data_IF_650304577626
#
_entry.id   IF_650304577626
#
_cell.length_a   1.000
_cell.length_b   1.000
_cell.length_c   1.000
_cell.angle_alpha   90.00
_cell.angle_beta   90.00
_cell.angle_gamma   90.00
#
_symmetry.space_group_name_H-M   'P 1'
#
loop_
_entity.id
_entity.type
_entity.pdbx_description
1 polymer ?
#
# COMPACT_ATOMS: atom_id res chain seq x y z
N UNK A 1 38.53 26.99 33.12
CA UNK A 1 38.61 25.29 32.41
C UNK A 1 37.60 25.24 33.19
N UNK A 2 36.08 24.27 32.48
CA UNK A 2 35.31 24.08 32.47
C UNK A 2 35.81 22.25 32.91
N UNK A 3 35.33 21.57 33.94
CA UNK A 3 35.26 19.90 34.02
C UNK A 3 34.05 19.09 33.31
N UNK A 4 34.32 18.78 32.90
CA UNK A 4 33.42 18.20 32.35
C UNK A 4 32.96 16.49 33.25
N UNK A 5 32.14 16.72 33.82
CA UNK A 5 31.46 15.23 34.90
C UNK A 5 30.67 14.33 33.97
N UNK A 6 31.34 13.37 33.60
CA UNK A 6 31.06 12.02 32.69
C UNK A 6 29.92 11.94 33.79
N UNK A 7 29.11 11.45 33.99
CA UNK A 7 28.17 10.66 34.49
C UNK A 7 28.09 9.54 33.86
N UNK A 8 28.24 8.47 35.02
CA UNK A 8 28.04 6.84 34.50
C UNK A 8 26.86 6.22 34.53
N UNK A 9 27.05 5.84 33.41
CA UNK A 9 25.67 5.13 32.47
C UNK A 9 25.74 3.90 32.64
N UNK A 10 24.75 3.11 33.62
CA UNK A 10 24.61 1.60 33.60
C UNK A 10 24.84 0.82 32.60
N UNK A 11 25.63 -0.26 32.10
CA UNK A 11 25.74 -0.41 30.66
C UNK A 11 24.28 -1.33 30.39
N UNK A 12 24.35 -0.57 29.44
CA UNK A 12 22.86 -1.12 28.50
C UNK A 12 22.74 -2.93 28.50
N UNK A 13 22.04 -3.74 29.15
CA UNK A 13 22.03 -5.02 29.02
C UNK A 13 21.92 -5.22 27.19
N UNK A 14 22.86 -5.91 26.99
CA UNK A 14 22.58 -6.93 26.00
C UNK A 14 21.75 -7.29 25.38
N UNK A 15 20.64 -7.12 24.91
CA UNK A 15 19.45 -7.84 24.52
C UNK A 15 19.94 -9.42 24.34
N UNK A 16 19.79 -10.16 25.44
CA UNK A 16 19.99 -11.54 24.82
C UNK A 16 18.46 -11.88 24.09
N UNK A 17 18.51 -11.93 22.72
CA UNK A 17 17.39 -12.18 22.16
C UNK A 17 17.45 -13.58 22.18
N UNK A 18 17.02 -14.46 23.49
CA UNK A 18 17.11 -15.86 23.35
C UNK A 18 16.00 -16.68 22.45
N UNK A 19 15.51 -15.77 21.69
CA UNK A 19 14.73 -16.83 21.20
C UNK A 19 15.57 -17.20 19.67
N UNK A 20 16.18 -18.50 19.41
CA UNK A 20 16.52 -18.60 17.96
C UNK A 20 16.04 -18.06 16.81
N UNK A 21 16.34 -17.92 15.84
CA UNK A 21 15.64 -17.32 14.89
C UNK A 21 15.32 -18.75 13.76
N UNK A 22 13.91 -19.01 13.76
CA UNK A 22 13.27 -20.27 12.83
C UNK A 22 14.07 -20.14 11.83
N UNK A 23 14.30 -21.26 11.36
CA UNK A 23 15.14 -21.53 10.18
C UNK A 23 14.47 -22.50 9.43
N UNK A 24 13.18 -21.94 8.43
CA UNK A 24 12.91 -22.33 7.17
C UNK A 24 13.30 -23.17 6.16
N UNK A 25 13.02 -24.15 6.39
CA UNK A 25 13.41 -25.03 4.89
C UNK A 25 12.84 -24.07 3.30
N UNK A 26 13.01 -24.45 2.50
CA UNK A 26 13.06 -23.87 1.13
C UNK A 26 11.43 -24.63 0.77
N UNK A 27 11.15 -25.46 1.17
CA UNK A 27 9.31 -25.73 1.04
C UNK A 27 8.62 -25.38 1.97
N UNK A 28 8.75 -24.89 3.76
CA UNK A 28 8.35 -24.19 4.28
C UNK A 28 7.96 -22.84 3.72
N UNK A 29 9.34 -22.05 3.18
CA UNK A 29 9.26 -20.83 2.32
C UNK A 29 8.41 -20.07 0.89
N UNK A 30 8.31 -21.60 0.52
CA UNK A 30 7.69 -21.87 -0.58
C UNK A 30 6.12 -21.94 0.15
N UNK A 31 5.28 -22.62 0.75
CA UNK A 31 4.52 -22.31 1.23
C UNK A 31 3.74 -21.34 1.75
N UNK A 32 4.73 -20.54 2.52
CA UNK A 32 4.37 -19.56 2.99
C UNK A 32 4.31 -18.15 1.30
N UNK A 33 4.98 -18.39 0.88
CA UNK A 33 4.68 -17.49 -0.49
C UNK A 33 3.25 -17.94 -1.47
N UNK A 34 3.03 -19.21 -1.26
CA UNK A 34 1.99 -19.85 -1.92
C UNK A 34 0.68 -19.15 -1.84
N UNK A 35 0.38 -19.06 -0.08
CA UNK A 35 -0.24 -18.90 0.51
C UNK A 35 -0.63 -17.20 0.55
N UNK A 36 0.40 -16.38 0.14
CA UNK A 36 0.13 -15.12 0.44
C UNK A 36 -0.27 -14.79 -1.07
N UNK A 37 0.02 -15.64 -1.77
CA UNK A 37 -0.30 -15.03 -3.50
C UNK A 37 -1.74 -15.33 -3.94
N UNK A 38 -2.20 -16.83 -2.84
CA UNK A 38 -3.42 -17.27 -3.16
C UNK A 38 -4.20 -16.35 -2.76
N UNK A 39 -4.36 -15.91 -1.58
CA UNK A 39 -5.09 -15.19 -0.73
C UNK A 39 -5.38 -13.85 -1.72
N UNK A 40 -4.28 -12.73 -2.29
CA UNK A 40 -4.23 -11.81 -3.16
C UNK A 40 -4.80 -12.16 -4.16
N UNK A 41 -4.37 -13.96 -5.25
CA UNK A 41 -5.67 -13.75 -5.99
C UNK A 41 -7.02 -14.04 -5.74
N UNK A 42 -7.36 -14.54 -4.53
CA UNK A 42 -8.90 -14.57 -4.36
C UNK A 42 -9.53 -13.02 -3.64
N UNK A 43 -8.80 -12.04 -3.95
CA UNK A 43 -9.15 -11.03 -3.55
C UNK A 43 -8.83 -11.24 -2.14
N UNK A 44 -8.29 -11.13 -1.39
CA UNK A 44 -8.31 -11.03 0.20
C UNK A 44 -7.20 -10.66 0.36
N UNK A 45 -7.18 -9.54 1.35
CA UNK A 45 -6.09 -9.03 1.85
C UNK A 45 -5.35 -9.90 2.63
N UNK A 46 -3.68 -10.38 2.32
CA UNK A 46 -3.08 -11.55 3.02
C UNK A 46 -2.84 -10.10 4.78
N UNK A 47 -3.52 -10.68 5.75
CA UNK A 47 -2.77 -10.69 7.07
C UNK A 47 -2.18 -11.10 7.36
N UNK A 48 -1.05 -11.37 8.56
CA UNK A 48 -0.25 -12.36 9.22
C UNK A 48 -1.48 -13.10 9.78
N UNK A 49 -3.08 -13.36 10.11
CA UNK A 49 -3.42 -13.78 10.90
C UNK A 49 -3.82 -14.75 10.03
N UNK A 50 -4.45 -13.97 8.62
CA UNK A 50 -4.92 -15.05 7.74
C UNK A 50 -4.45 -16.02 6.85
N UNK A 51 -2.74 -15.62 6.98
CA UNK A 51 -1.57 -16.65 6.46
C UNK A 51 -2.05 -17.76 7.37
N UNK A 52 -1.44 -17.41 8.75
CA UNK A 52 -1.02 -18.77 9.67
C UNK A 52 -2.15 -18.95 9.81
N UNK A 53 -3.31 -18.87 9.55
CA UNK A 53 -4.68 -19.26 9.95
C UNK A 53 -4.69 -20.92 8.87
N UNK A 54 -4.37 -20.11 7.49
CA UNK A 54 -4.64 -20.66 6.14
C UNK A 54 -3.96 -22.30 6.22
N UNK A 55 -2.51 -21.49 6.65
CA UNK A 55 -1.43 -22.67 6.63
C UNK A 55 -1.42 -23.59 7.43
N UNK A 56 -2.11 -23.26 8.68
CA UNK A 56 -2.81 -23.93 9.92
C UNK A 56 -4.03 -24.73 9.91
N UNK A 57 -4.90 -24.35 8.83
CA UNK A 57 -6.17 -25.22 8.30
C UNK A 57 -5.73 -26.73 7.74
N UNK A 58 -4.60 -26.38 6.36
CA UNK A 58 -3.79 -27.44 5.92
C UNK A 58 -2.73 -28.09 6.63
N UNK A 59 -1.73 -27.95 7.63
CA UNK A 59 -1.10 -28.53 8.25
C UNK A 59 -0.66 -28.07 9.42
N UNK A 60 -1.60 -28.24 10.26
CA UNK A 60 -1.56 -28.11 11.81
C UNK A 60 -0.02 -28.31 12.75
N UNK A 61 0.88 -28.95 11.64
CA UNK A 61 2.24 -29.48 12.39
C UNK A 61 3.23 -28.33 11.99
N UNK A 62 2.83 -26.93 11.03
CA UNK A 62 3.59 -26.49 10.28
C UNK A 62 4.61 -25.72 11.91
N UNK A 63 5.95 -25.38 11.63
CA UNK A 63 6.60 -24.75 12.33
C UNK A 63 6.04 -23.63 13.06
N UNK A 64 5.55 -22.79 12.50
CA UNK A 64 5.19 -21.48 12.64
C UNK A 64 4.01 -21.79 13.36
N UNK A 65 3.67 -21.28 14.69
CA UNK A 65 2.61 -21.35 15.03
C UNK A 65 2.27 -19.90 16.13
N UNK A 66 2.61 -18.85 15.80
CA UNK A 66 2.97 -17.46 16.16
C UNK A 66 2.51 -16.79 15.04
N UNK A 67 1.70 -15.63 15.40
CA UNK A 67 1.60 -14.32 14.27
C UNK A 67 3.15 -13.97 14.14
N UNK A 68 3.50 -13.10 15.74
CA UNK A 68 4.59 -12.58 15.66
C UNK A 68 6.03 -13.67 14.72
N UNK A 69 6.03 -14.67 15.07
CA UNK A 69 6.99 -15.43 14.44
C UNK A 69 6.96 -15.29 12.77
N UNK A 70 5.49 -15.78 12.44
CA UNK A 70 5.47 -16.00 10.90
C UNK A 70 5.24 -14.36 10.06
N UNK A 71 5.27 -13.13 10.95
CA UNK A 71 5.63 -11.69 10.38
C UNK A 71 6.93 -12.04 10.51
N UNK A 72 8.32 -12.33 11.13
CA UNK A 72 9.45 -12.73 10.81
C UNK A 72 10.09 -13.77 9.84
N UNK A 73 9.30 -14.25 9.69
CA UNK A 73 9.70 -14.97 8.41
C UNK A 73 9.47 -14.48 7.17
N UNK A 74 8.21 -14.30 6.69
CA UNK A 74 7.50 -13.53 6.16
C UNK A 74 8.75 -12.64 5.43
N UNK A 75 9.00 -11.52 6.19
CA UNK A 75 9.86 -10.64 6.24
C UNK A 75 11.92 -11.31 5.79
N UNK A 76 12.18 -11.97 6.06
CA UNK A 76 12.79 -13.02 5.49
C UNK A 76 13.15 -13.13 4.57
N UNK A 77 11.81 -13.84 4.26
CA UNK A 77 11.56 -14.68 2.63
C UNK A 77 11.58 -13.41 1.68
N UNK A 78 12.13 -12.02 1.91
CA UNK A 78 11.72 -11.20 0.75
C UNK A 78 10.58 -10.11 0.91
N UNK A 79 9.49 -10.38 1.76
CA UNK A 79 8.03 -9.68 1.71
C UNK A 79 8.18 -8.50 2.65
N UNK A 80 7.68 -7.20 1.71
CA UNK A 80 7.65 -6.07 2.39
C UNK A 80 6.36 -5.45 2.91
N UNK A 81 5.83 -5.47 3.89
CA UNK A 81 4.54 -4.80 4.36
C UNK A 81 4.84 -2.86 4.23
N UNK A 82 4.64 -2.73 2.83
CA UNK A 82 4.74 -1.04 2.05
C UNK A 82 3.29 -0.50 2.18
N UNK A 83 3.41 0.85 2.09
CA UNK A 83 2.14 1.77 1.81
C UNK A 83 1.62 1.42 0.63
N UNK A 84 0.51 1.25 0.24
CA UNK A 84 0.14 1.33 -1.10
C UNK A 84 -0.12 2.23 -2.00
N UNK A 85 1.01 3.05 -2.65
CA UNK A 85 0.58 4.13 -3.49
C UNK A 85 -0.62 4.37 -4.13
N UNK A 86 -1.63 5.34 -3.69
CA UNK A 86 -2.51 5.92 -4.32
C UNK A 86 -1.91 6.90 -5.35
N UNK A 87 -2.48 6.53 -6.89
CA UNK A 87 -2.31 7.24 -7.82
C UNK A 87 -2.37 8.50 -7.48
N UNK A 88 -1.18 9.21 -8.07
CA UNK A 88 -0.31 10.40 -8.19
C UNK A 88 -1.97 11.42 -8.68
N UNK A 89 -3.20 11.94 -8.12
CA UNK A 89 -4.21 12.66 -8.72
C UNK A 89 -3.33 13.83 -9.21
N UNK A 90 -3.71 13.86 -10.53
CA UNK A 90 -2.89 15.44 -11.10
C UNK A 90 -3.46 16.38 -11.10
N UNK A 91 -3.95 17.04 -9.38
CA UNK A 91 -4.11 17.90 -8.90
C UNK A 91 -3.16 18.87 -9.39
N UNK A 92 -1.66 18.99 -8.72
CA UNK A 92 -0.72 19.82 -9.40
C UNK A 92 -0.78 20.14 -10.62
N UNK A 93 -1.07 19.61 -11.35
CA UNK A 93 -1.01 19.96 -13.25
C UNK A 93 -1.28 21.23 -13.35
N UNK A 94 -0.83 22.36 -13.81
CA UNK A 94 -0.88 23.59 -13.93
C UNK A 94 -1.87 24.14 -14.86
N UNK A 95 -2.86 22.75 -15.93
CA UNK A 95 -4.40 22.89 -16.20
C UNK A 95 -5.37 23.49 -15.23
N UNK A 96 -4.74 21.68 -14.29
CA UNK A 96 -5.75 21.55 -13.16
C UNK A 96 -5.57 22.98 -12.27
N UNK A 97 -4.65 23.73 -11.88
CA UNK A 97 -4.81 25.20 -11.23
C UNK A 97 -5.76 26.14 -11.75
N UNK A 98 -5.34 26.06 -12.60
CA UNK A 98 -6.06 27.21 -13.82
C UNK A 98 -7.67 26.98 -14.04
N UNK A 99 -7.98 25.85 -14.33
CA UNK A 99 -9.34 25.59 -14.09
C UNK A 99 -9.94 25.93 -12.80
N UNK A 100 -8.97 25.40 -11.86
CA UNK A 100 -9.37 25.70 -10.26
C UNK A 100 -9.67 26.93 -10.22
N UNK A 101 -9.36 27.91 -10.68
CA UNK A 101 -8.87 29.32 -9.95
C UNK A 101 -9.79 30.13 -11.06
N UNK A 102 -10.37 29.90 -12.13
CA UNK A 102 -11.59 30.18 -13.06
C UNK A 102 -13.23 29.44 -12.08
N UNK A 103 -13.06 28.46 -11.92
CA UNK A 103 -14.13 27.96 -10.82
C UNK A 103 -14.15 28.78 -9.86
N UNK A 104 -13.18 29.19 -8.80
CA UNK A 104 -13.55 29.91 -8.15
C UNK A 104 -13.87 31.99 -8.38
N UNK A 105 -13.42 32.18 -9.13
CA UNK A 105 -14.11 33.19 -9.96
C UNK A 105 -15.43 33.41 -10.21
N UNK A 106 -15.76 32.78 -10.70
CA UNK A 106 -17.09 31.95 -11.35
C UNK A 106 -18.09 32.51 -9.81
N UNK A 107 -17.65 31.22 -8.87
CA UNK A 107 -18.19 31.03 -7.63
C UNK A 107 -18.64 32.70 -6.98
N UNK A 108 -17.23 33.33 -6.88
CA UNK A 108 -17.09 34.07 -6.55
C UNK A 108 -18.15 35.64 -6.94
N UNK A 109 -18.29 35.67 -8.38
CA UNK A 109 -19.04 36.37 -8.87
C UNK A 109 -20.50 35.88 -8.42
N UNK A 110 -20.77 34.76 -8.47
CA UNK A 110 -22.34 34.19 -7.99
C UNK A 110 -22.49 34.70 -6.83
N UNK A 111 -21.49 34.49 -5.85
CA UNK A 111 -21.86 35.06 -4.64
C UNK A 111 -21.91 36.53 -4.22
N UNK A 112 -21.21 37.25 -5.39
CA UNK A 112 -21.48 38.64 -5.01
C UNK A 112 -22.71 39.37 -5.82
N UNK A 113 -23.52 38.32 -6.85
CA UNK A 113 -24.97 38.76 -6.91
C UNK A 113 -25.77 38.22 -6.31
N UNK A 114 -25.44 37.78 -5.00
CA UNK A 114 -26.17 37.66 -4.21
C UNK A 114 -27.51 36.03 -4.35
N UNK A 115 -26.48 35.02 -5.40
CA UNK A 115 -26.78 33.87 -5.40
C UNK A 115 -27.03 32.79 -4.53
N UNK A 116 -27.65 32.01 -3.54
CA UNK A 116 -27.58 31.26 -2.85
C UNK A 116 -27.10 29.41 -3.53
N UNK A 117 -25.89 28.85 -3.06
CA UNK A 117 -25.04 27.93 -3.88
C UNK A 117 -25.34 26.54 -2.67
N UNK A 118 -25.74 25.33 -3.10
CA UNK A 118 -25.96 24.61 -2.92
C UNK A 118 -24.77 23.47 -3.40
N UNK A 119 -23.80 22.74 -2.75
CA UNK A 119 -23.53 21.75 -2.68
C UNK A 119 -23.76 20.69 -2.83
N UNK A 120 -23.90 19.79 -4.30
CA UNK A 120 -23.76 18.05 -4.28
C UNK A 120 -22.76 17.60 -3.96
N UNK A 121 -22.17 16.51 -3.69
CA UNK A 121 -21.28 15.21 -3.99
C UNK A 121 -22.16 14.16 -3.85
N UNK A 122 -21.68 12.91 -5.10
CA UNK A 122 -21.96 11.57 -4.91
C UNK A 122 -20.65 11.14 -4.41
N UNK A 123 -20.44 10.52 -3.29
CA UNK A 123 -19.36 9.75 -2.71
C UNK A 123 -19.85 8.53 -2.97
N UNK A 124 -19.18 7.63 -4.14
CA UNK A 124 -19.07 6.45 -4.33
C UNK A 124 -18.28 5.58 -3.36
N UNK A 125 -19.23 4.42 -2.80
CA UNK A 125 -18.73 3.51 -1.98
C UNK A 125 -17.78 2.54 -2.84
N UNK A 126 -16.13 2.43 -3.64
CA UNK A 126 -15.47 1.65 -3.78
C UNK A 126 -15.43 0.43 -3.25
N UNK A 127 -16.05 -0.70 -3.95
CA UNK A 127 -15.52 -2.02 -3.49
C UNK A 127 -14.52 -1.93 -3.34
N UNK A 128 -13.54 -1.83 -5.12
CA UNK A 128 -11.92 -2.09 -4.80
C UNK A 128 -11.28 -0.98 -4.27
N UNK A 129 -11.84 0.19 -2.97
CA UNK A 129 -10.91 0.03 -2.05
C UNK A 129 -9.54 -0.65 -2.05
N UNK A 130 -8.45 -0.19 -1.82
CA UNK A 130 -7.14 -0.98 -1.47
C UNK A 130 -7.09 -0.33 0.11
N UNK A 131 -6.71 -1.75 0.60
CA UNK A 131 -5.93 -1.21 1.99
C UNK A 131 -4.78 -0.19 2.04
N UNK A 132 -4.38 0.71 2.77
CA UNK A 132 -3.10 1.56 2.61
C UNK A 132 -2.38 0.93 2.96
N UNK A 133 -1.89 0.06 3.41
CA UNK A 133 -1.06 -0.81 3.79
C UNK A 133 -1.02 -2.76 3.49
N UNK A 134 -0.31 -3.18 2.13
CA UNK A 134 -0.19 -4.50 2.00
C UNK A 134 1.25 -5.14 1.73
N UNK A 135 1.22 -6.52 2.31
CA UNK A 135 2.74 -7.15 1.98
C UNK A 135 2.37 -7.16 -0.35
N UNK A 136 3.45 -6.99 -0.50
CA UNK A 136 4.36 -6.95 -1.42
C UNK A 136 5.71 -7.58 -1.84
N UNK A 137 6.01 -8.34 -2.48
CA UNK A 137 6.94 -9.74 -2.73
C UNK A 137 8.44 -8.42 -2.99
N UNK A 138 9.37 -7.93 -2.28
CA UNK A 138 10.08 -6.89 -2.48
C UNK A 138 11.48 -7.03 -3.54
N UNK A 139 11.16 -7.99 -4.58
CA UNK A 139 11.80 -8.29 -5.50
C UNK A 139 11.54 -8.32 -6.71
N UNK A 140 9.80 -8.98 -7.00
CA UNK A 140 8.88 -8.40 -8.11
C UNK A 140 8.05 -7.07 -8.08
N UNK A 141 7.79 -6.87 -6.36
CA UNK A 141 6.84 -5.85 -6.11
C UNK A 141 5.38 -6.12 -6.80
N UNK A 142 4.72 -7.40 -6.98
CA UNK A 142 3.68 -7.90 -7.16
C UNK A 142 3.11 -8.19 -5.44
N UNK A 143 2.13 -8.02 -5.44
CA UNK A 143 1.49 -7.70 -3.93
C UNK A 143 0.21 -6.88 -4.40
N UNK A 144 0.17 -5.83 -5.02
CA UNK A 144 -1.15 -5.39 -4.92
C UNK A 144 -2.55 -6.41 -5.41
N UNK A 145 -3.54 -5.89 -4.99
CA UNK A 145 -5.02 -6.72 -5.42
C UNK A 145 -4.83 -6.05 -6.38
N UNK A 146 -4.80 -4.52 -7.17
CA UNK A 146 -4.79 -3.87 -8.19
C UNK A 146 -3.57 -4.40 -9.23
N UNK A 147 -4.21 -4.82 -10.20
CA UNK A 147 -3.03 -5.12 -11.19
C UNK A 147 -3.40 -3.78 -11.74
N UNK A 148 -3.11 -3.05 -12.22
CA UNK A 148 -3.17 -1.84 -13.14
C UNK A 148 -2.96 -2.51 -14.80
N UNK A 149 -3.52 -3.46 -15.00
CA UNK A 149 -3.59 -4.21 -16.47
C UNK A 149 -4.38 -2.85 -17.26
N UNK A 150 -4.73 -1.81 -17.20
CA UNK A 150 -5.04 -0.70 -18.29
C UNK A 150 -5.51 0.34 -17.62
N UNK A 151 -4.90 0.79 -16.75
CA UNK A 151 -4.89 2.18 -16.30
C UNK A 151 -3.62 3.21 -16.60
N UNK A 152 -3.14 3.86 -17.58
CA UNK A 152 -2.32 4.39 -17.68
C UNK A 152 -1.74 5.41 -19.13
N UNK A 153 -1.96 4.53 -20.04
CA UNK A 153 -1.80 4.56 -21.54
C UNK A 153 -2.79 4.48 -22.71
N UNK A 154 -3.42 5.67 -23.01
CA UNK A 154 -4.42 5.17 -23.99
C UNK A 154 -5.33 6.47 -24.21
N UNK A 155 -4.72 7.37 -23.77
CA UNK A 155 -5.58 8.81 -24.00
C UNK A 155 -4.75 10.29 -24.64
N UNK A 156 -3.37 9.56 -25.24
CA UNK A 156 -2.48 10.54 -25.90
C UNK A 156 -2.31 10.11 -27.50
N UNK A 157 -3.15 8.74 -27.81
CA UNK A 157 -2.44 8.39 -29.07
C UNK A 157 -3.35 8.71 -30.14
N UNK A 158 -4.64 8.45 -29.49
CA UNK A 158 -5.78 9.27 -30.21
C UNK A 158 -6.28 10.59 -31.08
N UNK A 159 -5.50 11.45 -30.55
CA UNK A 159 -5.59 12.75 -31.03
C UNK A 159 -4.56 13.32 -31.61
N UNK A 160 -4.14 12.62 -32.93
CA UNK A 160 -3.37 12.46 -34.06
C UNK A 160 -3.89 12.52 -35.49
N UNK A 161 -5.21 11.78 -35.84
CA UNK A 161 -5.57 11.45 -36.57
C UNK A 161 -6.59 12.06 -37.21
N UNK A 162 -7.69 12.64 -36.52
CA UNK A 162 -8.94 13.59 -37.11
C UNK A 162 -8.78 14.42 -37.25
N UNK A 163 -8.17 15.11 -37.52
CA UNK A 163 -8.11 16.45 -37.96
C UNK A 163 -7.40 16.95 -39.51
N UNK A 164 -7.63 15.63 -40.39
CA UNK A 164 -7.45 16.00 -41.62
C UNK A 164 -8.42 15.53 -42.43
N UNK A 165 -9.88 16.20 -42.59
CA UNK A 165 -10.48 16.51 -43.73
C UNK A 165 -11.53 17.14 -43.33
N UNK A 166 -11.88 18.31 -43.99
CA UNK A 166 -12.68 19.68 -43.93
C UNK A 166 -12.48 20.53 -42.88
#
# INVERSE_FOLDING_TARGET
>A
MAISVTVPRSPRKLSNSGRSSILLTEQQQETIRFHIHSLLAERIYPTIDKILARILAEDSDFPIQAATSLWRCVRKIGFVYKRTSKVVVPLDTPSFMVARARYFAAVDELRNNGFKIFWHDETWCNKNEERRFVWTDGTTGIGRMRHSQNKGIDYFSSISSDSLYL
#
